data_IF_817575556980
#
_entry.id   IF_817575556980
#
_cell.length_a   1.000
_cell.length_b   1.000
_cell.length_c   1.000
_cell.angle_alpha   90.00
_cell.angle_beta   90.00
_cell.angle_gamma   90.00
#
_symmetry.space_group_name_H-M   'P 1'
#
loop_
_entity.id
_entity.type
_entity.pdbx_description
1 polymer ?
#
# COMPACT_ATOMS: atom_id res chain seq x y z
N UNK A 1 -29.45 12.34 6.68
CA UNK A 1 -29.67 11.13 7.19
C UNK A 1 -29.84 11.35 8.66
N UNK A 2 -30.89 10.70 9.17
CA UNK A 2 -31.09 11.06 10.75
C UNK A 2 -29.88 10.15 11.61
N UNK A 3 -29.43 10.91 12.68
CA UNK A 3 -27.85 10.49 13.57
C UNK A 3 -28.10 9.14 13.53
N UNK A 4 -27.33 8.09 13.27
CA UNK A 4 -28.09 6.95 13.69
C UNK A 4 -27.58 6.76 15.34
N UNK A 5 -28.74 5.90 16.26
CA UNK A 5 -28.68 5.76 17.52
C UNK A 5 -27.61 4.85 17.46
N UNK A 6 -26.51 5.38 18.33
CA UNK A 6 -25.49 4.08 18.61
C UNK A 6 -25.30 3.90 19.84
N UNK A 7 -25.32 2.71 20.35
CA UNK A 7 -25.37 2.06 22.08
C UNK A 7 -23.93 2.89 22.72
N UNK A 8 -24.41 2.87 23.51
CA UNK A 8 -22.87 3.10 24.77
C UNK A 8 -21.91 2.91 25.16
N UNK A 9 -20.82 3.23 25.46
CA UNK A 9 -19.62 2.49 25.26
C UNK A 9 -20.14 1.48 26.95
N UNK A 10 -20.55 1.74 27.50
CA UNK A 10 -21.11 0.90 29.18
C UNK A 10 -22.19 -0.39 28.60
N UNK A 11 -22.85 -0.01 27.75
CA UNK A 11 -23.97 -0.81 26.75
C UNK A 11 -23.11 -1.93 26.26
N UNK A 12 -22.04 -1.55 25.66
CA UNK A 12 -21.47 -2.76 24.70
C UNK A 12 -20.21 -3.63 25.58
N UNK A 13 -19.86 -2.53 26.97
CA UNK A 13 -19.18 -3.44 27.76
C UNK A 13 -20.17 -4.40 28.85
N UNK A 14 -20.98 -4.15 28.63
CA UNK A 14 -22.27 -5.19 29.74
C UNK A 14 -22.55 -6.19 29.09
N UNK A 15 -22.59 -6.22 27.34
CA UNK A 15 -23.24 -6.92 26.65
C UNK A 15 -22.36 -8.16 26.14
N UNK A 16 -20.52 -7.85 26.87
CA UNK A 16 -19.68 -8.85 26.84
C UNK A 16 -18.58 -8.89 28.00
N UNK A 17 -19.55 -8.49 28.98
CA UNK A 17 -18.86 -8.71 30.36
C UNK A 17 -17.55 -10.30 30.56
N UNK A 18 -18.51 -11.55 29.92
CA UNK A 18 -18.07 -12.65 29.93
C UNK A 18 -17.18 -13.36 28.82
N UNK A 19 -16.74 -12.32 27.68
CA UNK A 19 -15.82 -12.90 26.21
C UNK A 19 -14.76 -11.57 26.36
N UNK A 20 -13.96 -12.20 27.17
CA UNK A 20 -12.61 -11.25 27.36
C UNK A 20 -11.94 -11.82 26.15
N UNK A 21 -12.20 -10.37 25.14
CA UNK A 21 -10.80 -10.32 24.40
C UNK A 21 -10.63 -9.04 23.74
N UNK A 22 -12.28 -8.18 23.31
CA UNK A 22 -11.67 -7.05 23.06
C UNK A 22 -13.25 -6.13 22.42
N UNK A 23 -13.38 -5.04 23.31
CA UNK A 23 -14.61 -4.71 22.99
C UNK A 23 -14.59 -4.16 21.54
N UNK A 24 -14.05 -4.72 20.63
CA UNK A 24 -14.23 -4.06 19.32
C UNK A 24 -15.38 -5.13 18.47
N UNK A 25 -15.50 -6.28 19.13
CA UNK A 25 -16.12 -7.65 19.11
C UNK A 25 -17.80 -7.50 18.79
N UNK A 26 -18.73 -7.87 17.98
CA UNK A 26 -18.47 -8.34 16.92
C UNK A 26 -18.25 -7.58 15.69
N UNK A 27 -18.45 -6.59 15.46
CA UNK A 27 -18.32 -5.54 14.86
C UNK A 27 -17.45 -4.57 14.82
N UNK A 28 -16.47 -4.74 14.56
CA UNK A 28 -15.25 -3.51 14.35
C UNK A 28 -16.01 -1.86 13.81
N UNK A 29 -17.47 -1.77 14.14
CA UNK A 29 -18.02 -0.85 14.00
C UNK A 29 -17.62 0.54 15.29
N UNK A 30 -16.41 1.29 14.51
CA UNK A 30 -15.97 2.39 15.44
C UNK A 30 -16.72 2.84 16.41
N UNK A 31 -16.73 3.15 17.26
CA UNK A 31 -17.24 4.16 18.46
C UNK A 31 -15.93 5.13 18.69
N UNK A 32 -14.85 5.43 17.35
CA UNK A 32 -13.85 5.94 17.43
C UNK A 32 -13.94 6.93 17.60
N UNK A 33 -13.84 8.09 18.69
CA UNK A 33 -13.47 9.48 18.56
C UNK A 33 -13.03 9.83 17.05
N UNK A 34 -13.11 10.70 16.17
CA UNK A 34 -12.55 11.17 15.43
C UNK A 34 -12.24 12.75 15.57
N UNK A 35 -11.30 13.54 14.68
CA UNK A 35 -10.84 14.51 15.27
C UNK A 35 -11.88 14.97 13.60
N UNK A 36 -12.33 16.48 14.25
CA UNK A 36 -13.50 17.05 13.62
C UNK A 36 -12.73 18.07 13.15
N UNK A 37 -12.77 18.40 12.03
CA UNK A 37 -12.36 19.81 11.12
C UNK A 37 -13.02 20.92 11.80
N UNK A 38 -12.14 21.93 12.19
CA UNK A 38 -12.74 23.01 13.03
C UNK A 38 -12.71 23.16 14.28
N UNK A 39 -12.63 21.98 15.04
CA UNK A 39 -12.73 21.82 16.44
C UNK A 39 -11.29 20.81 16.81
N UNK A 40 -11.02 20.16 16.46
CA UNK A 40 -9.96 19.42 16.93
C UNK A 40 -8.39 19.62 15.82
N UNK A 41 -7.48 19.89 16.62
CA UNK A 41 -5.99 20.48 15.65
C UNK A 41 -5.10 19.03 16.13
N UNK A 42 -5.37 18.04 16.75
CA UNK A 42 -4.38 16.78 16.67
C UNK A 42 -5.64 15.77 16.07
N UNK A 43 -4.68 15.06 15.48
CA UNK A 43 -5.03 13.62 15.07
C UNK A 43 -5.62 12.68 16.72
N UNK A 44 -6.17 12.02 16.52
CA UNK A 44 -6.76 10.75 17.19
C UNK A 44 -5.93 9.60 17.81
N UNK A 45 -6.09 9.61 19.04
CA UNK A 45 -5.08 8.33 19.12
C UNK A 45 -6.20 7.21 19.46
N UNK A 46 -5.60 6.69 19.99
CA UNK A 46 -5.94 5.01 20.73
C UNK A 46 -5.10 3.89 21.59
N UNK A 47 -5.54 3.39 22.73
CA UNK A 47 -4.77 2.77 23.30
C UNK A 47 -4.92 1.36 22.86
N UNK A 48 -5.81 0.76 21.49
CA UNK A 48 -5.96 -0.50 21.57
C UNK A 48 -4.63 -1.21 20.87
N UNK A 49 -5.09 -2.58 20.92
CA UNK A 49 -3.51 -3.77 20.21
C UNK A 49 -4.41 -3.18 18.49
N UNK A 50 -3.56 -3.95 17.94
CA UNK A 50 -3.78 -4.08 16.33
C UNK A 50 -4.82 -4.89 16.02
N UNK A 51 -5.88 -4.89 15.48
CA UNK A 51 -7.21 -5.77 14.87
C UNK A 51 -7.14 -6.98 14.31
N UNK A 52 -6.13 -7.17 13.36
CA UNK A 52 -5.86 -7.95 12.29
C UNK A 52 -5.72 -9.29 13.41
N UNK A 53 -4.40 -9.53 14.48
CA UNK A 53 -4.64 -11.19 14.40
C UNK A 53 -5.19 -11.47 15.32
N UNK A 54 -6.65 -10.68 15.91
CA UNK A 54 -7.68 -11.20 16.97
C UNK A 54 -8.41 -11.29 16.15
N UNK A 55 -8.73 -10.24 14.93
CA UNK A 55 -10.05 -10.67 14.01
C UNK A 55 -9.47 -12.10 12.97
N UNK A 56 -8.53 -12.22 12.85
CA UNK A 56 -7.96 -13.45 11.93
C UNK A 56 -8.58 -14.71 13.08
N UNK A 57 -8.22 -14.59 14.75
CA UNK A 57 -8.09 -15.60 15.30
C UNK A 57 -10.04 -16.28 15.52
N UNK A 58 -10.68 -15.05 15.33
CA UNK A 58 -12.19 -15.12 15.61
C UNK A 58 -12.90 -15.74 14.22
N UNK A 59 -12.28 -15.25 13.10
CA UNK A 59 -12.79 -15.67 11.63
C UNK A 59 -12.64 -17.21 11.64
N UNK A 60 -11.28 -17.57 11.94
CA UNK A 60 -10.68 -18.70 12.08
C UNK A 60 -11.99 -19.53 13.16
N UNK A 61 -12.14 -19.48 14.22
CA UNK A 61 -12.99 -20.07 15.10
C UNK A 61 -14.54 -20.58 14.57
N UNK A 62 -14.77 -19.48 13.57
CA UNK A 62 -16.12 -19.43 13.00
C UNK A 62 -16.09 -20.25 12.13
N UNK A 63 -15.41 -20.37 11.02
CA UNK A 63 -14.73 -20.59 9.52
C UNK A 63 -13.69 -20.87 9.67
N UNK A 64 -13.58 -22.28 9.92
CA UNK A 64 -11.68 -23.48 10.06
C UNK A 64 -11.69 -23.42 8.26
N UNK A 65 -12.66 -23.83 7.49
CA UNK A 65 -12.32 -23.94 6.28
C UNK A 65 -11.57 -22.84 5.69
N UNK A 66 -11.56 -21.51 6.45
CA UNK A 66 -10.67 -20.83 5.36
C UNK A 66 -9.20 -21.25 5.52
N UNK A 67 -8.57 -21.88 6.56
CA UNK A 67 -7.26 -22.57 6.51
C UNK A 67 -6.89 -23.07 5.23
N UNK A 68 -8.11 -24.06 4.53
CA UNK A 68 -7.63 -25.40 3.39
C UNK A 68 -7.24 -23.83 2.01
N UNK A 69 -8.14 -22.51 2.28
CA UNK A 69 -7.51 -21.87 1.16
C UNK A 69 -6.16 -20.96 1.17
N UNK A 70 -5.38 -21.38 2.17
CA UNK A 70 -3.95 -20.13 2.07
C UNK A 70 -2.77 -21.16 1.50
N UNK A 71 -2.49 -20.54 0.74
CA UNK A 71 -1.22 -20.82 -0.21
C UNK A 71 -1.09 -19.26 -0.89
N UNK A 72 -0.60 -19.64 -2.39
CA UNK A 72 0.23 -18.60 -3.27
C UNK A 72 -0.88 -18.87 -4.42
N UNK A 73 -0.74 -17.25 -5.00
CA UNK A 73 -1.86 -17.59 -6.94
C UNK A 73 -0.41 -17.13 -7.25
N UNK A 74 -0.82 -18.20 -8.45
CA UNK A 74 0.53 -18.36 -9.36
C UNK A 74 0.06 -17.51 -10.77
N UNK A 75 -1.39 -17.56 -10.75
CA UNK A 75 -2.04 -16.55 -11.71
C UNK A 75 -1.41 -14.91 -11.64
N UNK A 76 -0.86 -14.28 -10.24
CA UNK A 76 0.08 -13.43 -10.52
C UNK A 76 0.86 -13.03 -11.16
N UNK A 77 2.08 -14.38 -11.39
CA UNK A 77 2.92 -13.83 -11.89
C UNK A 77 2.28 -13.75 -13.30
N UNK A 78 1.52 -14.63 -14.33
CA UNK A 78 1.00 -14.27 -15.39
C UNK A 78 0.56 -12.82 -15.71
N UNK A 79 -0.56 -11.94 -14.45
CA UNK A 79 -0.74 -11.05 -14.44
C UNK A 79 0.35 -10.10 -14.52
N UNK A 80 1.14 -9.79 -13.79
CA UNK A 80 2.72 -9.27 -13.81
C UNK A 80 3.27 -9.47 -15.26
N UNK A 81 3.36 -10.37 -15.54
CA UNK A 81 4.23 -10.24 -16.99
C UNK A 81 2.97 -9.82 -18.33
N UNK A 82 1.91 -9.59 -18.24
CA UNK A 82 0.74 -9.24 -18.89
C UNK A 82 1.03 -7.64 -18.57
N UNK A 83 0.82 -7.60 -17.60
CA UNK A 83 0.36 -5.82 -17.14
C UNK A 83 2.09 -5.31 -17.27
N UNK A 84 3.26 -5.84 -17.44
CA UNK A 84 4.54 -5.03 -17.81
C UNK A 84 4.63 -5.11 -19.35
N UNK A 85 4.16 -6.61 -20.09
CA UNK A 85 4.18 -6.33 -20.86
C UNK A 85 3.12 -5.06 -22.07
N UNK A 86 2.32 -5.00 -21.03
CA UNK A 86 1.00 -3.85 -21.69
C UNK A 86 1.84 -2.70 -21.38
N UNK A 87 2.36 -2.31 -20.60
CA UNK A 87 2.74 -0.85 -20.00
C UNK A 87 4.40 -0.34 -21.11
N UNK A 88 4.96 -1.45 -21.41
CA UNK A 88 6.01 -1.59 -21.92
C UNK A 88 6.17 -1.54 -23.64
N UNK A 89 4.77 -2.68 -23.92
CA UNK A 89 3.64 -2.09 -25.38
C UNK A 89 3.49 -0.47 -25.28
N UNK A 90 3.02 0.01 -24.25
CA UNK A 90 2.27 1.30 -24.67
C UNK A 90 3.65 2.12 -24.75
N UNK A 91 4.57 2.42 -24.22
CA UNK A 91 6.23 2.82 -24.03
C UNK A 91 6.16 2.73 -25.41
N UNK A 92 6.80 1.65 -26.00
CA UNK A 92 6.82 1.10 -27.46
C UNK A 92 6.27 2.49 -28.57
N UNK A 93 4.80 1.88 -28.54
CA UNK A 93 4.05 2.35 -29.82
C UNK A 93 3.83 3.80 -29.56
N UNK A 94 4.19 4.92 -28.66
CA UNK A 94 3.80 6.24 -28.67
C UNK A 94 5.31 6.92 -28.78
N UNK A 95 7.00 5.36 -28.19
CA UNK A 95 7.53 6.21 -28.62
C UNK A 95 8.27 6.30 -30.05
N UNK A 96 7.76 4.86 -31.04
CA UNK A 96 8.31 4.84 -31.66
C UNK A 96 7.86 4.92 -33.19
N UNK A 97 6.29 4.50 -32.88
CA UNK A 97 5.35 4.87 -33.72
C UNK A 97 4.37 5.69 -34.15
N UNK A 98 4.03 6.60 -33.06
CA UNK A 98 2.74 7.12 -33.17
C UNK A 98 3.16 8.31 -32.24
N UNK A 99 4.59 8.64 -32.35
CA UNK A 99 5.47 10.07 -32.25
C UNK A 99 4.58 11.43 -31.67
N UNK A 100 4.02 11.69 -32.66
CA UNK A 100 3.13 13.06 -33.24
C UNK A 100 2.33 13.08 -32.48
N UNK A 101 1.93 11.98 -31.42
CA UNK A 101 0.19 11.63 -30.53
C UNK A 101 0.62 11.93 -29.34
N UNK A 102 0.67 13.07 -29.10
CA UNK A 102 0.97 13.56 -27.53
C UNK A 102 -0.27 13.40 -26.89
N UNK A 103 -1.17 14.07 -27.45
CA UNK A 103 -2.51 13.97 -26.74
C UNK A 103 -2.85 12.80 -26.40
N UNK A 104 -3.12 11.94 -27.46
CA UNK A 104 -3.82 10.50 -27.05
C UNK A 104 -2.81 9.70 -26.21
N UNK A 105 -1.62 10.28 -26.27
CA UNK A 105 -0.46 9.09 -25.27
C UNK A 105 -0.97 9.69 -23.76
N UNK A 106 -1.26 10.80 -23.20
CA UNK A 106 -1.64 11.58 -22.33
C UNK A 106 -3.12 11.13 -21.77
N UNK A 107 -3.88 11.10 -22.72
CA UNK A 107 -4.51 10.38 -22.44
C UNK A 107 -4.92 8.91 -22.04
N UNK A 108 -4.21 8.31 -23.10
CA UNK A 108 -4.01 6.92 -22.52
C UNK A 108 -2.98 6.31 -21.38
N UNK A 109 -1.74 7.57 -20.89
CA UNK A 109 -0.65 7.13 -19.51
C UNK A 109 -2.02 7.19 -18.49
N UNK A 110 -2.61 8.33 -18.62
CA UNK A 110 -3.59 8.57 -17.11
C UNK A 110 -4.32 7.22 -17.60
N UNK A 111 -5.47 7.02 -18.15
CA UNK A 111 -6.31 5.53 -18.14
C UNK A 111 -5.84 4.52 -18.36
N UNK A 112 -5.19 4.19 -19.08
CA UNK A 112 -4.64 2.78 -19.24
C UNK A 112 -3.30 2.41 -18.06
N UNK A 113 -2.16 3.80 -18.63
CA UNK A 113 -0.94 3.33 -18.09
C UNK A 113 -1.47 3.70 -16.62
N UNK A 114 -2.28 4.69 -16.47
CA UNK A 114 -2.15 4.63 -14.56
C UNK A 114 -2.85 3.47 -13.66
N UNK A 115 -3.78 3.06 -14.56
CA UNK A 115 -4.35 1.77 -13.98
C UNK A 115 -3.95 0.33 -13.56
N UNK A 116 -2.96 0.61 -15.32
CA UNK A 116 -1.75 -0.62 -14.62
C UNK A 116 -0.86 -0.52 -13.56
N UNK A 117 -0.35 0.58 -13.67
CA UNK A 117 0.47 1.06 -12.46
C UNK A 117 -0.04 1.21 -11.61
N UNK A 118 -1.07 0.84 -11.33
CA UNK A 118 -2.17 0.85 -9.71
C UNK A 118 -2.27 -0.72 -9.21
N UNK A 119 -2.59 -1.34 -10.84
CA UNK A 119 -2.31 -3.12 -10.39
C UNK A 119 -0.55 -3.70 -10.16
N UNK A 120 0.03 -2.77 -10.90
CA UNK A 120 1.53 -3.02 -9.91
C UNK A 120 1.52 -2.94 -8.58
N UNK A 121 1.27 -1.55 -8.38
CA UNK A 121 0.56 -1.52 -6.79
C UNK A 121 0.47 -2.66 -5.93
N UNK A 122 -0.72 -3.11 -6.35
CA UNK A 122 -1.38 -4.66 -5.84
C UNK A 122 -0.31 -5.60 -6.20
N UNK A 123 0.33 -5.70 -7.38
CA UNK A 123 1.24 -6.85 -7.26
C UNK A 123 1.97 -6.84 -5.84
N UNK A 124 2.65 -5.66 -6.46
CA UNK A 124 4.01 -5.03 -5.22
C UNK A 124 3.17 -5.88 -3.34
N UNK A 125 2.16 -5.69 -3.38
CA UNK A 125 1.26 -5.81 -1.92
C UNK A 125 1.02 -7.49 -1.72
N UNK A 126 0.75 -8.24 -3.15
CA UNK A 126 0.70 -9.80 -2.89
C UNK A 126 2.18 -10.58 -2.99
N UNK A 127 3.41 -10.19 -3.50
CA UNK A 127 4.51 -10.57 -3.86
C UNK A 127 5.11 -9.97 -2.22
N UNK A 128 4.84 -8.86 -1.45
CA UNK A 128 5.13 -8.58 -0.36
C UNK A 128 4.84 -9.59 0.76
N UNK A 129 3.80 -10.05 0.47
CA UNK A 129 3.43 -11.08 1.64
C UNK A 129 3.66 -12.62 1.47
N UNK A 130 4.98 -12.50 -0.12
CA UNK A 130 4.79 -13.86 -0.47
C UNK A 130 3.64 -15.12 -1.32
N UNK A 131 2.75 -14.22 -1.60
CA UNK A 131 1.22 -14.86 -2.15
C UNK A 131 1.29 -14.58 -3.54
N UNK A 132 2.12 -14.80 -4.42
CA UNK A 132 2.68 -14.68 -5.86
C UNK A 132 3.18 -15.79 -6.39
N UNK A 133 4.04 -16.62 -5.11
CA UNK A 133 4.66 -18.01 -5.66
C UNK A 133 5.41 -18.65 -4.44
N UNK A 134 5.71 -20.06 -4.17
CA UNK A 134 6.16 -21.33 -3.13
C UNK A 134 7.23 -20.71 -2.22
N UNK A 135 8.37 -19.56 -2.77
CA UNK A 135 9.37 -19.47 -1.99
C UNK A 135 9.57 -17.57 -2.18
N UNK A 136 10.08 -16.95 -0.96
CA UNK A 136 10.06 -15.81 -0.77
C UNK A 136 11.67 -15.05 -1.85
N UNK A 137 11.95 -15.82 -2.58
CA UNK A 137 12.98 -15.54 -3.57
C UNK A 137 11.90 -15.26 -4.77
N UNK A 138 11.67 -16.06 -5.37
CA UNK A 138 10.62 -16.24 -6.44
C UNK A 138 9.36 -15.02 -6.19
N UNK A 139 8.67 -14.54 -5.24
CA UNK A 139 8.25 -13.55 -5.01
C UNK A 139 8.73 -12.29 -5.32
N UNK A 140 10.38 -11.99 -4.70
CA UNK A 140 10.82 -10.95 -4.70
C UNK A 140 11.19 -10.72 -6.71
N UNK A 141 11.20 -11.73 -6.97
CA UNK A 141 11.68 -11.56 -8.78
C UNK A 141 10.04 -11.05 -9.22
N UNK A 142 9.07 -11.55 -8.82
CA UNK A 142 8.02 -11.27 -9.16
C UNK A 142 7.64 -9.80 -8.88
N UNK A 143 8.37 -8.95 -7.69
CA UNK A 143 7.98 -8.04 -7.42
C UNK A 143 8.92 -6.93 -8.55
N UNK A 144 10.20 -7.48 -8.76
CA UNK A 144 11.14 -6.87 -9.37
C UNK A 144 10.82 -6.83 -10.99
N UNK A 145 10.05 -7.96 -11.43
CA UNK A 145 9.61 -8.23 -12.78
C UNK A 145 8.13 -6.57 -12.50
N UNK A 146 7.56 -6.69 -11.91
CA UNK A 146 6.86 -5.60 -11.77
C UNK A 146 7.06 -4.05 -11.60
N UNK A 147 8.44 -4.16 -11.38
CA UNK A 147 9.05 -3.02 -11.06
C UNK A 147 9.87 -2.37 -12.74
N UNK A 148 9.90 -3.47 -14.06
CA UNK A 148 9.95 -2.75 -15.03
C UNK A 148 9.11 -1.58 -15.34
N UNK A 149 8.07 -1.63 -15.36
CA UNK A 149 8.25 0.02 -16.07
C UNK A 149 7.69 1.24 -15.22
N UNK A 150 7.99 0.67 -13.71
CA UNK A 150 8.24 2.01 -12.77
C UNK A 150 9.06 3.07 -13.04
N UNK A 151 10.11 2.92 -13.49
CA UNK A 151 11.07 4.04 -13.47
C UNK A 151 11.80 4.56 -12.38
N UNK A 152 11.44 3.92 -11.29
CA UNK A 152 11.78 3.92 -9.70
C UNK A 152 12.52 3.09 -8.88
N UNK A 153 12.67 2.34 -8.36
CA UNK A 153 13.07 0.71 -7.61
C UNK A 153 12.29 1.03 -6.31
N UNK A 154 10.72 0.78 -6.65
CA UNK A 154 10.07 0.62 -5.64
C UNK A 154 9.90 -0.65 -4.97
N UNK A 155 9.62 -1.59 -5.86
CA UNK A 155 9.26 -2.89 -5.32
C UNK A 155 10.14 -3.69 -4.23
N UNK A 156 11.33 -3.21 -3.73
CA UNK A 156 12.30 -4.06 -2.88
C UNK A 156 12.08 -3.22 -1.15
N UNK A 157 11.93 -1.59 -1.92
CA UNK A 157 11.43 -0.96 -0.60
C UNK A 157 10.27 -1.14 -0.10
N UNK A 158 9.17 -0.86 -1.20
CA UNK A 158 7.80 -1.45 -0.75
C UNK A 158 7.49 -2.56 -0.04
N UNK A 159 8.20 -3.66 -0.34
CA UNK A 159 8.34 -4.83 0.87
C UNK A 159 8.65 -4.39 2.12
N UNK A 160 9.69 -4.11 2.48
CA UNK A 160 10.54 -3.62 3.70
C UNK A 160 9.53 -2.88 4.45
N UNK A 161 9.13 -1.88 3.82
CA UNK A 161 8.27 -0.57 4.80
C UNK A 161 6.85 -1.05 5.54
N UNK A 162 6.35 -2.01 3.91
CA UNK A 162 4.66 -2.14 4.03
C UNK A 162 4.77 -4.08 5.10
N UNK A 163 5.97 -4.42 5.07
CA UNK A 163 6.34 -5.57 6.41
C UNK A 163 6.33 -5.04 7.58
N UNK A 164 7.05 -3.84 7.62
CA UNK A 164 7.07 -2.85 8.84
C UNK A 164 5.89 -2.19 9.32
N UNK A 165 4.82 -2.01 8.79
CA UNK A 165 3.37 -0.90 8.67
C UNK A 165 3.05 -2.27 9.46
N UNK A 166 2.82 -3.55 8.88
CA UNK A 166 2.01 -5.14 9.27
C UNK A 166 2.65 -5.34 10.62
N UNK A 167 3.72 -5.28 11.20
CA UNK A 167 4.47 -5.55 12.40
C UNK A 167 4.01 -4.43 13.24
N UNK A 168 4.25 -3.17 13.19
CA UNK A 168 3.91 -2.12 13.76
C UNK A 168 2.97 -1.09 13.79
N UNK A 169 1.69 -1.59 12.88
CA UNK A 169 0.70 -1.05 12.86
C UNK A 169 0.29 0.18 13.89
N UNK A 170 0.04 1.40 13.43
CA UNK A 170 -0.65 2.56 14.25
C UNK A 170 0.52 2.98 15.43
N UNK A 171 1.68 2.05 15.62
CA UNK A 171 2.83 2.33 16.57
C UNK A 171 3.59 3.50 16.53
N UNK A 172 3.36 4.94 16.74
CA UNK A 172 3.94 6.14 16.48
C UNK A 172 5.66 5.73 16.75
N UNK A 173 6.12 5.93 15.47
CA UNK A 173 7.76 6.03 15.62
C UNK A 173 8.14 5.10 14.75
N UNK A 174 7.44 3.91 14.82
CA UNK A 174 7.57 2.40 14.13
C UNK A 174 7.12 2.23 12.49
N UNK A 175 5.33 2.67 12.56
CA UNK A 175 4.91 2.55 11.58
C UNK A 175 5.27 3.65 10.42
N UNK A 176 6.02 3.06 9.05
CA UNK A 176 6.41 4.45 8.17
C UNK A 176 5.00 4.75 7.50
N UNK A 177 3.95 4.36 7.41
CA UNK A 177 2.33 5.08 7.23
C UNK A 177 2.04 5.79 7.99
N UNK A 178 2.31 6.03 9.37
CA UNK A 178 2.07 7.34 10.21
C UNK A 178 2.47 8.45 9.76
N UNK A 179 1.74 9.72 9.57
CA UNK A 179 2.71 11.21 9.55
C UNK A 179 3.41 11.52 10.09
N UNK A 180 4.51 12.36 10.07
CA UNK A 180 5.52 12.87 10.95
C UNK A 180 5.25 14.29 11.59
N UNK A 181 5.48 14.13 12.90
CA UNK A 181 4.89 15.38 13.36
C UNK A 181 4.85 16.74 12.47
N UNK A 182 5.77 16.82 11.85
CA UNK A 182 5.90 18.21 10.86
C UNK A 182 4.84 18.11 10.04
N UNK A 183 4.67 17.07 9.26
CA UNK A 183 3.39 16.62 8.64
C UNK A 183 1.74 16.85 9.15
N UNK A 184 1.65 16.50 10.54
CA UNK A 184 0.70 16.54 11.12
C UNK A 184 0.13 18.31 11.38
N UNK A 185 1.29 18.78 12.06
CA UNK A 185 0.71 20.46 12.24
C UNK A 185 0.49 21.53 10.92
N UNK A 186 1.54 20.89 9.73
CA UNK A 186 1.27 21.51 8.05
C UNK A 186 -0.25 21.21 7.89
N UNK A 187 -0.45 20.14 8.18
CA UNK A 187 -1.33 19.75 7.03
C UNK A 187 -3.00 19.84 8.21
N UNK A 188 -3.08 19.76 8.88
CA UNK A 188 -4.10 19.54 9.97
C UNK A 188 -5.07 18.73 9.58
N UNK A 189 -6.13 19.62 10.40
CA UNK A 189 -7.54 19.20 9.55
C UNK A 189 -7.97 19.82 8.82
N UNK A 190 -7.45 20.61 7.69
CA UNK A 190 -7.88 21.54 6.35
C UNK A 190 -7.74 20.19 5.18
N UNK A 191 -9.37 20.30 4.57
CA UNK A 191 -9.64 19.18 3.66
C UNK A 191 -8.86 19.62 2.09
N UNK A 192 -8.25 20.63 1.77
CA UNK A 192 -7.41 21.35 0.44
C UNK A 192 -6.19 21.46 1.02
N UNK A 193 -5.56 21.08 2.19
CA UNK A 193 -4.61 20.84 2.69
C UNK A 193 -3.96 19.22 2.55
N UNK A 194 -4.72 18.17 3.15
CA UNK A 194 -5.31 16.92 2.41
C UNK A 194 -5.07 16.48 1.29
N UNK A 195 -5.82 17.28 0.51
CA UNK A 195 -5.84 17.16 -0.96
C UNK A 195 -4.72 16.78 -1.61
N UNK A 196 -3.94 18.00 -1.28
CA UNK A 196 -2.42 18.24 -2.27
C UNK A 196 -1.34 17.31 -1.69
N UNK A 197 -1.54 16.93 -0.39
CA UNK A 197 -0.70 15.71 0.57
C UNK A 197 -0.80 14.76 -0.06
N UNK A 198 -2.31 14.01 -0.62
CA UNK A 198 -2.30 12.48 -0.99
C UNK A 198 -1.83 12.78 -2.21
N UNK A 199 -1.69 13.91 -3.11
CA UNK A 199 -0.96 13.92 -4.25
C UNK A 199 0.43 13.64 -4.21
N UNK A 200 0.68 13.90 -3.03
CA UNK A 200 2.80 14.16 -3.30
C UNK A 200 2.90 13.02 -2.26
N UNK A 201 2.07 11.98 -1.63
CA UNK A 201 2.29 10.94 -0.52
C UNK A 201 3.43 9.74 -1.35
N UNK A 202 3.59 9.41 -2.19
CA UNK A 202 4.26 8.49 -2.58
C UNK A 202 6.09 9.17 -2.28
N UNK A 203 5.94 10.67 -2.64
CA UNK A 203 6.88 11.22 -2.49
C UNK A 203 7.39 11.52 -1.40
N UNK A 204 6.49 11.33 -0.29
CA UNK A 204 6.81 11.71 1.10
C UNK A 204 7.33 10.26 1.65
N UNK A 205 6.97 8.93 1.23
CA UNK A 205 7.68 7.94 1.34
C UNK A 205 8.92 8.29 1.40
N UNK A 206 9.86 8.63 0.79
CA UNK A 206 11.47 9.06 -0.02
C UNK A 206 11.68 9.72 1.39
N UNK A 207 10.58 10.83 1.88
CA UNK A 207 11.50 11.43 2.90
C UNK A 207 10.99 10.68 4.26
N UNK A 208 10.28 10.42 4.55
CA UNK A 208 9.90 9.43 5.52
C UNK A 208 11.21 8.77 5.83
N UNK A 209 11.23 7.86 5.31
CA UNK A 209 12.69 6.93 5.00
C UNK A 209 13.90 7.47 5.23
N UNK A 210 13.76 8.55 4.90
CA UNK A 210 15.49 9.70 5.25
C UNK A 210 15.14 9.94 6.57
N UNK A 211 13.79 10.69 7.09
CA UNK A 211 14.29 10.68 8.32
C UNK A 211 13.87 10.00 9.10
N UNK A 212 13.45 8.73 9.11
CA UNK A 212 13.88 7.49 9.78
C UNK A 212 14.89 6.96 9.92
N UNK A 213 15.81 7.95 8.95
CA UNK A 213 17.81 7.26 9.17
C UNK A 213 17.51 5.66 8.44
N UNK A 214 16.60 5.50 7.35
CA UNK A 214 16.64 3.90 7.24
C UNK A 214 17.76 3.49 6.37
N UNK A 215 18.71 2.62 6.37
CA UNK A 215 19.50 2.00 5.69
C UNK A 215 19.11 0.99 4.40
N UNK A 216 19.64 1.08 3.57
CA UNK A 216 18.92 0.37 2.25
C UNK A 216 20.03 -0.74 2.20
N UNK A 217 18.61 -1.72 2.46
CA UNK A 217 19.21 -3.15 2.38
C UNK A 217 19.81 -3.88 1.03
N UNK A 218 20.26 -4.84 1.09
CA UNK A 218 20.85 -5.41 -0.02
C UNK A 218 19.74 -5.91 -1.21
N UNK A 219 18.74 -6.36 -0.78
CA UNK A 219 17.79 -6.55 -2.20
C UNK A 219 17.05 -4.71 -2.38
N UNK A 220 17.30 -3.91 -1.95
CA UNK A 220 16.87 -2.88 -2.65
C UNK A 220 18.49 -2.04 -3.53
N UNK A 221 19.40 -3.05 -3.15
CA UNK A 221 20.43 -2.45 -3.99
C UNK A 221 20.31 -3.23 -5.47
N UNK A 222 19.89 -4.30 -4.99
CA UNK A 222 19.65 -5.30 -6.43
C UNK A 222 18.69 -4.69 -6.51
N UNK A 223 17.36 -4.37 -6.83
CA UNK A 223 15.98 -3.30 -7.23
C UNK A 223 16.63 -2.39 -7.65
N UNK A 224 17.44 -1.53 -7.26
CA UNK A 224 18.23 -0.45 -7.68
C UNK A 224 19.03 -0.77 -9.08
N UNK A 225 20.17 -1.46 -8.86
CA UNK A 225 20.70 -2.04 -10.25
C UNK A 225 19.87 -2.75 -11.37
N UNK A 226 18.93 -3.51 -10.85
CA UNK A 226 17.65 -3.89 -11.93
C UNK A 226 17.02 -2.89 -12.39
N UNK A 227 16.19 -2.05 -11.75
CA UNK A 227 15.81 -0.57 -12.48
C UNK A 227 16.27 0.27 -13.05
N UNK A 228 17.41 0.81 -12.61
CA UNK A 228 18.44 1.04 -14.17
C UNK A 228 19.10 0.62 -15.36
N UNK A 229 18.47 -0.84 -15.09
CA UNK A 229 19.14 -2.21 -16.42
C UNK A 229 18.07 -1.67 -17.03
N UNK A 230 16.87 -1.85 -16.66
CA UNK A 230 15.72 -2.00 -17.44
C UNK A 230 15.00 -0.88 -17.80
N UNK A 231 15.34 0.96 -17.34
CA UNK A 231 15.42 1.95 -17.77
C UNK A 231 15.93 2.29 -18.94
N UNK A 232 17.20 2.18 -18.65
CA UNK A 232 18.38 2.23 -20.08
C UNK A 232 17.37 1.18 -21.18
N UNK A 233 17.61 -0.40 -20.88
CA UNK A 233 16.67 -0.74 -21.91
C UNK A 233 15.50 -0.63 -22.01
N UNK A 234 14.84 0.45 -21.57
CA UNK A 234 13.19 1.03 -21.55
C UNK A 234 13.91 1.91 -22.97
N UNK A 235 14.31 2.98 -22.44
CA UNK A 235 15.20 4.49 -22.78
C UNK A 235 15.58 4.13 -24.90
N UNK A 236 16.64 3.09 -24.72
CA UNK A 236 17.10 2.56 -25.83
C UNK A 236 15.87 2.04 -26.95
N UNK A 237 14.52 1.14 -26.48
CA UNK A 237 14.08 0.13 -27.17
C UNK A 237 12.62 1.16 -27.74
N UNK A 238 12.12 1.51 -26.86
CA UNK A 238 11.06 2.36 -26.70
C UNK A 238 11.09 3.81 -27.09
N UNK A 239 12.58 4.60 -26.77
CA UNK A 239 12.47 6.17 -27.40
C UNK A 239 14.07 6.77 -26.58
N UNK A 240 14.52 7.07 -27.52
CA UNK A 240 15.88 8.01 -27.62
C UNK A 240 15.91 9.32 -28.20
#
# INVERSE_FOLDING_TARGET
MPPREYNTVDEVEALHKDEQFDMRFPSYLGFWKRSVPGLDEEPRFDMYDEPHLKRKKQILKDHPEIEELYGYDTNTVWITLATVCAQVGLAYLFGRVLTDWHWTMVLVAYTIGGSLSTQIGIIFHEFTHNLCAATSLQNRWVGNLGNIPMIIPLAQSFRRYHLEHHTYQGVYGYDPDLPLEWEIRLIANDPIKKFFWLIIYGVMYLGRGLAQQKQLSRWELYNWAWTLVCDLAIYQLCGA
#
